data_IF_702418342817
#
_entry.id   IF_702418342817
#
_cell.length_a   1.000
_cell.length_b   1.000
_cell.length_c   1.000
_cell.angle_alpha   90.00
_cell.angle_beta   90.00
_cell.angle_gamma   90.00
#
_symmetry.space_group_name_H-M   'P 1'
#
loop_
_entity.id
_entity.type
_entity.pdbx_description
1 polymer ?
#
# COMPACT_ATOMS: atom_id res chain seq x y z
N UNK A 1 2.26 40.71 4.74
CA UNK A 1 3.06 40.12 3.60
C UNK A 1 4.36 38.98 4.56
N UNK A 2 3.40 37.78 4.08
CA UNK A 2 4.79 37.37 4.44
C UNK A 2 5.50 36.34 3.13
N UNK A 3 6.82 36.16 3.59
CA UNK A 3 7.87 36.67 2.59
C UNK A 3 8.38 35.28 2.15
N UNK A 4 8.12 34.11 2.36
CA UNK A 4 8.86 33.44 2.23
C UNK A 4 8.16 32.04 1.66
N UNK A 5 7.45 31.94 0.70
CA UNK A 5 6.83 30.69 -0.33
C UNK A 5 6.48 31.46 -2.08
N UNK A 6 7.22 30.48 -2.32
CA UNK A 6 7.25 30.93 -4.06
C UNK A 6 6.15 29.92 -4.64
N UNK A 7 5.97 30.22 -6.31
CA UNK A 7 5.09 29.46 -7.23
C UNK A 7 6.51 28.67 -7.39
N UNK A 8 5.65 26.48 -7.45
CA UNK A 8 6.71 25.82 -7.65
C UNK A 8 5.91 24.60 -8.35
N UNK A 9 6.98 23.74 -8.73
CA UNK A 9 5.74 22.49 -9.84
C UNK A 9 5.11 21.54 -8.64
N UNK A 10 3.93 21.02 -8.56
CA UNK A 10 3.60 19.65 -7.98
C UNK A 10 4.17 18.72 -8.43
N UNK A 11 4.15 18.04 -7.50
CA UNK A 11 4.78 16.74 -7.50
C UNK A 11 3.44 15.60 -8.49
N UNK A 12 4.34 14.95 -8.96
CA UNK A 12 3.42 14.05 -10.23
C UNK A 12 2.16 13.28 -9.09
N UNK A 13 2.14 13.31 -7.90
CA UNK A 13 1.66 12.27 -6.90
C UNK A 13 0.46 13.37 -6.65
N UNK A 14 0.98 14.66 -6.13
CA UNK A 14 0.42 15.53 -5.54
C UNK A 14 -0.08 16.52 -6.84
N UNK A 15 -1.30 16.20 -7.82
CA UNK A 15 -1.35 16.34 -8.99
C UNK A 15 -3.04 16.42 -8.67
N UNK A 16 -4.28 17.22 -8.46
CA UNK A 16 -5.37 17.31 -8.31
C UNK A 16 -6.00 18.04 -9.70
N UNK A 17 -6.55 16.91 -10.39
CA UNK A 17 -6.78 17.44 -11.66
C UNK A 17 -5.97 18.23 -13.04
N UNK A 18 -6.15 19.19 -13.40
CA UNK A 18 -5.53 19.80 -14.33
C UNK A 18 -4.36 20.60 -13.56
N UNK A 19 -4.43 20.90 -12.31
CA UNK A 19 -3.49 21.80 -11.51
C UNK A 19 -1.85 21.40 -11.50
N UNK A 20 -1.17 21.78 -11.88
CA UNK A 20 0.19 21.83 -11.96
C UNK A 20 0.93 22.61 -11.44
N UNK A 21 0.71 23.99 -10.38
CA UNK A 21 1.11 24.46 -9.51
C UNK A 21 0.71 24.48 -8.19
N UNK A 22 1.48 24.86 -7.25
CA UNK A 22 1.49 25.44 -5.86
C UNK A 22 2.23 26.41 -5.19
N UNK A 23 2.10 26.53 -4.34
CA UNK A 23 3.33 27.43 -3.23
C UNK A 23 3.63 25.87 -2.37
N UNK A 24 5.20 26.73 -2.45
CA UNK A 24 5.90 25.66 -1.63
C UNK A 24 7.12 26.74 -1.16
N UNK A 25 7.94 26.49 0.24
CA UNK A 25 8.78 27.09 0.47
C UNK A 25 9.97 27.41 -0.90
N UNK A 26 10.30 28.98 -0.64
CA UNK A 26 11.41 29.15 -1.23
C UNK A 26 12.70 28.22 -1.02
N UNK A 27 13.44 27.75 -1.97
CA UNK A 27 14.89 26.89 -2.55
C UNK A 27 16.11 28.50 -1.88
N UNK A 28 15.62 29.55 -2.13
CA UNK A 28 16.93 30.45 -1.50
C UNK A 28 16.77 30.98 0.14
N UNK A 29 15.93 30.67 0.97
CA UNK A 29 15.62 30.81 2.55
C UNK A 29 16.44 30.02 3.14
N UNK A 30 17.35 30.32 4.09
CA UNK A 30 18.01 29.54 5.29
C UNK A 30 16.69 29.00 5.76
N UNK A 31 16.58 27.61 6.30
CA UNK A 31 15.39 26.99 7.30
C UNK A 31 15.15 27.68 8.47
N UNK A 32 16.08 28.70 9.08
CA UNK A 32 16.09 29.53 10.22
C UNK A 32 15.23 30.76 9.74
N UNK A 33 15.04 30.98 8.91
CA UNK A 33 14.22 32.54 8.53
C UNK A 33 13.01 31.90 8.03
N UNK A 34 12.43 30.18 7.61
CA UNK A 34 11.39 29.80 7.25
C UNK A 34 10.71 29.51 9.03
N UNK A 35 11.50 29.30 9.65
CA UNK A 35 11.24 28.99 11.02
C UNK A 35 10.39 30.19 11.96
N UNK A 36 10.98 31.08 12.01
CA UNK A 36 10.50 32.27 13.04
C UNK A 36 8.77 33.22 11.58
N UNK A 37 9.08 33.04 10.25
CA UNK A 37 8.08 33.54 9.82
C UNK A 37 6.71 32.50 9.67
N UNK A 38 7.03 31.26 10.09
CA UNK A 38 6.23 29.91 10.21
C UNK A 38 5.66 29.58 11.78
N UNK A 39 5.84 30.40 12.88
CA UNK A 39 5.35 30.32 13.92
C UNK A 39 3.64 30.67 13.74
N UNK A 40 2.91 29.77 14.46
CA UNK A 40 1.85 29.73 13.98
C UNK A 40 1.07 30.75 15.30
N UNK A 41 0.42 32.02 14.83
CA UNK A 41 -0.06 32.92 15.61
C UNK A 41 -1.35 32.45 15.55
N UNK A 42 -2.10 32.71 16.66
CA UNK A 42 -3.32 32.50 17.41
C UNK A 42 -4.69 33.52 16.26
N UNK A 43 -4.08 34.10 15.43
CA UNK A 43 -4.23 34.26 13.93
C UNK A 43 -4.83 33.62 12.85
N UNK A 44 -3.87 32.38 12.95
CA UNK A 44 -4.06 31.61 12.05
C UNK A 44 -5.15 30.39 12.02
N UNK A 45 -6.04 30.72 11.23
CA UNK A 45 -7.41 30.09 11.44
C UNK A 45 -7.36 28.58 10.98
N UNK A 46 -7.30 28.83 9.89
CA UNK A 46 -6.69 27.01 9.17
C UNK A 46 -6.25 25.96 9.90
N UNK A 47 -4.65 26.18 10.38
CA UNK A 47 -4.44 25.35 11.23
C UNK A 47 -5.12 25.59 12.65
N UNK A 48 -6.13 26.06 13.50
CA UNK A 48 -6.31 26.40 14.81
C UNK A 48 -6.47 25.21 15.59
N UNK A 49 -6.98 24.04 15.10
CA UNK A 49 -7.64 22.85 15.81
C UNK A 49 -5.75 21.76 15.39
N UNK A 50 -5.77 21.92 14.86
CA UNK A 50 -4.20 20.78 15.15
C UNK A 50 -2.82 21.17 15.19
N UNK A 51 -2.72 22.70 15.01
CA UNK A 51 -1.30 23.43 15.23
C UNK A 51 -1.32 23.83 16.87
N UNK A 52 -2.27 23.43 18.00
CA UNK A 52 -2.19 23.89 19.64
C UNK A 52 -0.91 23.68 20.25
N UNK A 53 -0.59 22.21 19.87
CA UNK A 53 0.49 21.51 20.62
C UNK A 53 1.77 20.90 19.68
N UNK A 54 1.53 21.25 18.17
CA UNK A 54 2.54 20.60 17.80
C UNK A 54 3.28 21.39 16.60
N UNK A 55 4.87 21.46 16.35
CA UNK A 55 5.55 21.56 14.64
C UNK A 55 4.81 21.43 13.89
N UNK A 56 4.35 22.71 12.99
CA UNK A 56 3.66 22.52 11.93
C UNK A 56 4.90 22.12 10.59
N UNK A 57 4.48 21.15 9.83
CA UNK A 57 5.59 21.32 8.57
C UNK A 57 5.36 22.24 8.06
N UNK A 58 6.43 23.40 7.96
CA UNK A 58 6.85 23.97 6.81
C UNK A 58 6.38 23.86 5.40
N UNK A 59 6.66 22.94 4.86
CA UNK A 59 5.91 22.71 3.72
C UNK A 59 4.16 22.76 3.77
N UNK A 60 3.26 22.63 4.57
CA UNK A 60 2.23 21.77 4.43
C UNK A 60 1.26 23.30 4.83
N UNK A 61 2.53 24.25 6.06
CA UNK A 61 1.95 25.43 6.45
C UNK A 61 2.12 26.81 4.84
N UNK A 62 3.09 26.23 4.14
CA UNK A 62 2.90 27.16 2.78
C UNK A 62 1.73 26.82 1.63
N UNK A 63 1.59 25.73 1.88
CA UNK A 63 0.71 24.68 0.90
C UNK A 63 -0.68 25.80 1.24
N UNK A 64 -1.41 25.45 2.77
CA UNK A 64 -2.74 25.94 3.13
C UNK A 64 -2.97 27.15 2.92
N UNK A 65 -1.98 28.58 3.01
CA UNK A 65 -2.15 29.55 3.32
C UNK A 65 -1.96 30.44 2.27
N UNK A 66 -1.52 29.41 1.59
CA UNK A 66 -0.88 30.70 -0.07
C UNK A 66 -1.07 30.07 -1.06
N UNK A 67 -1.86 31.09 -1.95
CA UNK A 67 -2.24 30.67 -3.53
C UNK A 67 -0.98 31.42 -4.12
N UNK A 68 -0.71 30.71 -5.87
CA UNK A 68 -0.35 31.30 -6.67
C UNK A 68 -1.02 32.69 -6.96
N UNK A 69 -0.56 33.54 -7.44
CA UNK A 69 -0.87 35.61 -7.52
C UNK A 69 -2.01 34.85 -9.09
N UNK A 70 -1.28 34.48 -10.04
CA UNK A 70 -2.19 34.04 -11.53
C UNK A 70 -2.85 32.66 -11.49
N UNK A 71 -3.41 32.38 -10.30
CA UNK A 71 -3.67 30.72 -10.32
C UNK A 71 -2.96 29.66 -11.00
N UNK A 72 -3.34 28.85 -12.27
CA UNK A 72 -2.45 27.98 -12.71
C UNK A 72 -1.45 28.35 -13.83
N UNK A 73 -1.98 29.84 -14.22
CA UNK A 73 -0.79 30.53 -15.38
C UNK A 73 0.87 31.39 -14.19
N UNK A 74 0.44 31.36 -12.84
CA UNK A 74 1.90 31.72 -11.96
C UNK A 74 2.73 30.75 -12.46
N UNK A 75 3.67 31.67 -13.12
CA UNK A 75 5.07 32.26 -13.35
C UNK A 75 6.25 31.25 -12.26
N UNK A 76 7.05 30.26 -12.30
CA UNK A 76 7.33 29.26 -11.79
C UNK A 76 8.67 30.33 -10.67
N UNK A 77 8.37 29.97 -9.64
CA UNK A 77 9.29 30.97 -8.40
C UNK A 77 8.87 32.35 -8.26
N UNK A 78 7.53 32.75 -8.56
CA UNK A 78 6.50 33.85 -8.44
C UNK A 78 6.46 34.03 -7.12
N UNK A 79 6.36 35.13 -6.42
CA UNK A 79 6.33 35.09 -5.04
C UNK A 79 4.65 34.63 -4.78
N UNK A 80 4.01 33.62 -3.69
CA UNK A 80 2.79 33.34 -3.42
C UNK A 80 2.09 34.54 -2.68
N UNK A 81 0.98 34.38 -3.05
CA UNK A 81 -0.10 35.74 -2.01
C UNK A 81 -0.61 34.90 -0.75
N UNK A 82 -0.79 35.79 0.01
CA UNK A 82 -1.61 34.74 1.32
C UNK A 82 -2.96 34.92 0.62
N UNK A 83 -3.53 33.67 1.19
CA UNK A 83 -5.36 33.51 1.23
C UNK A 83 -5.75 34.71 1.77
N UNK A 84 -6.69 34.65 1.26
CA UNK A 84 -7.67 36.15 1.33
C UNK A 84 -8.81 35.76 2.54
N UNK A 85 -9.81 35.97 3.25
CA UNK A 85 -10.05 35.38 4.86
C UNK A 85 -11.76 34.95 4.36
N UNK A 86 -12.02 35.13 3.14
CA UNK A 86 -13.28 34.12 2.48
C UNK A 86 -12.61 33.33 1.94
N UNK A 87 -11.86 32.67 1.45
CA UNK A 87 -11.12 31.62 0.62
C UNK A 87 -10.72 31.07 1.65
N UNK A 88 -9.81 31.66 3.04
CA UNK A 88 -9.83 30.47 4.06
C UNK A 88 -10.87 29.83 4.35
N UNK A 89 -11.89 30.20 4.43
CA UNK A 89 -12.98 29.78 5.06
C UNK A 89 -13.70 28.53 3.90
N UNK A 90 -13.48 28.69 2.80
CA UNK A 90 -13.60 27.22 1.53
C UNK A 90 -12.01 26.53 1.53
N UNK A 91 -11.05 26.78 1.79
CA UNK A 91 -10.30 25.80 1.88
C UNK A 91 -10.06 24.73 3.53
N UNK A 92 -10.95 25.05 4.04
CA UNK A 92 -11.43 24.52 5.38
C UNK A 92 -12.78 23.95 5.71
N UNK A 93 -12.23 22.34 5.97
CA UNK A 93 -13.64 21.85 5.71
C UNK A 93 -14.77 21.46 7.20
N UNK A 94 -15.70 21.81 6.98
CA UNK A 94 -16.60 21.50 8.42
C UNK A 94 -16.56 20.87 9.83
N UNK A 95 -14.65 20.07 9.70
CA UNK A 95 -14.05 19.13 10.84
C UNK A 95 -13.14 20.43 11.20
N UNK A 96 -12.72 21.21 10.57
CA UNK A 96 -11.52 22.27 11.03
C UNK A 96 -10.70 22.00 10.04
N UNK A 97 -10.28 20.78 9.22
CA UNK A 97 -9.16 20.69 8.56
C UNK A 97 -8.93 21.30 6.88
N UNK A 98 -7.61 21.34 6.71
CA UNK A 98 -7.12 22.43 6.04
C UNK A 98 -7.16 21.39 4.54
N UNK A 99 -8.25 21.96 3.18
CA UNK A 99 -8.32 21.44 2.23
C UNK A 99 -7.12 22.28 1.59
N UNK A 100 -6.75 21.34 0.37
CA UNK A 100 -5.45 22.15 -0.91
C UNK A 100 -6.55 23.24 -1.37
N UNK A 101 -5.70 24.47 -1.77
CA UNK A 101 -6.46 25.43 -2.38
C UNK A 101 -6.82 25.27 -3.57
N UNK A 102 -6.03 23.99 -4.48
CA UNK A 102 -6.20 23.71 -6.05
C UNK A 102 -7.29 24.07 -6.54
N UNK A 103 -8.68 24.11 -6.12
CA UNK A 103 -9.95 23.88 -6.44
C UNK A 103 -10.38 25.67 -6.85
N UNK A 104 -9.59 26.74 -5.50
CA UNK A 104 -10.15 28.16 -5.26
C UNK A 104 -9.49 28.53 -7.10
N UNK A 105 -8.40 27.96 -7.40
CA UNK A 105 -8.07 28.48 -8.74
C UNK A 105 -8.17 28.04 -9.75
N UNK A 106 -8.77 26.30 -9.88
CA UNK A 106 -9.11 25.44 -10.54
C UNK A 106 -10.39 26.64 -11.60
N UNK A 107 -11.37 26.91 -11.01
CA UNK A 107 -12.35 27.61 -11.59
C UNK A 107 -12.14 28.52 -12.52
N UNK A 108 -11.40 30.09 -11.58
CA UNK A 108 -11.04 30.97 -12.32
C UNK A 108 -10.17 30.87 -13.60
N UNK A 109 -9.61 29.49 -14.13
CA UNK A 109 -9.14 29.37 -15.47
C UNK A 109 -10.00 29.19 -16.84
N UNK A 110 -11.19 28.49 -16.17
CA UNK A 110 -12.67 28.16 -17.06
C UNK A 110 -13.39 29.73 -17.21
N UNK A 111 -13.72 30.52 -16.17
CA UNK A 111 -14.05 32.01 -16.53
C UNK A 111 -13.44 32.39 -17.36
N UNK A 112 -11.86 32.37 -17.40
CA UNK A 112 -11.09 33.53 -18.19
C UNK A 112 -10.88 32.59 -19.79
N UNK A 113 -11.02 31.43 -19.55
CA UNK A 113 -11.22 30.73 -21.43
C UNK A 113 -12.48 31.11 -21.73
N UNK A 114 -13.76 31.51 -20.92
CA UNK A 114 -15.33 31.78 -21.37
C UNK A 114 -15.25 33.20 -22.35
N UNK A 115 -13.99 34.57 -22.01
CA UNK A 115 -14.20 35.57 -22.37
C UNK A 115 -12.92 35.95 -23.71
N UNK A 116 -12.76 34.70 -23.86
CA UNK A 116 -12.06 35.13 -25.17
C UNK A 116 -12.29 34.09 -26.44
N UNK A 117 -13.18 33.52 -26.80
CA UNK A 117 -13.42 32.87 -27.15
C UNK A 117 -15.00 32.83 -28.17
N UNK A 118 -15.69 34.04 -28.14
CA UNK A 118 -16.70 33.74 -29.89
C UNK A 118 -16.32 33.29 -30.66
N UNK A 119 -15.88 31.96 -31.41
CA UNK A 119 -15.59 31.41 -32.15
C UNK A 119 -16.22 30.26 -32.52
N UNK A 120 -17.59 30.05 -32.63
CA UNK A 120 -18.69 28.58 -33.22
C UNK A 120 -17.25 27.53 -34.28
N UNK A 121 -16.90 26.57 -33.82
CA UNK A 121 -16.25 25.71 -34.27
C UNK A 121 -17.26 25.06 -35.09
N UNK A 122 -17.40 25.56 -36.41
CA UNK A 122 -18.30 24.24 -36.98
C UNK A 122 -18.14 23.16 -37.35
N UNK A 123 -19.21 22.37 -37.70
CA UNK A 123 -19.22 21.30 -37.38
C UNK A 123 -18.48 20.25 -38.42
N UNK A 124 -18.95 18.64 -37.89
CA UNK A 124 -18.53 17.67 -38.91
C UNK A 124 -17.42 16.51 -38.02
N UNK A 125 -17.20 16.09 -37.04
CA UNK A 125 -16.91 14.55 -37.05
C UNK A 125 -18.40 13.71 -36.56
N UNK A 126 -19.27 13.48 -37.45
CA UNK A 126 -20.06 11.93 -37.32
C UNK A 126 -19.95 10.63 -37.53
N UNK A 127 -19.30 10.50 -36.33
CA UNK A 127 -19.23 8.70 -36.36
C UNK A 127 -20.43 7.69 -36.86
N UNK A 128 -20.53 7.11 -37.84
CA UNK A 128 -21.62 6.42 -38.64
C UNK A 128 -22.08 5.57 -37.83
N UNK A 129 -21.80 5.05 -36.27
CA UNK A 129 -22.69 4.31 -36.05
C UNK A 129 -23.90 4.38 -35.03
N UNK A 130 -24.28 6.13 -34.71
CA UNK A 130 -25.06 6.37 -34.48
C UNK A 130 -26.53 6.89 -35.41
N UNK A 131 -26.51 6.77 -37.00
CA UNK A 131 -27.38 6.86 -37.65
C UNK A 131 -28.77 5.65 -37.53
N UNK A 132 -27.91 4.67 -37.28
CA UNK A 132 -29.20 3.64 -37.39
C UNK A 132 -30.36 3.43 -36.14
N UNK A 133 -29.74 4.35 -34.71
CA UNK A 133 -30.85 3.56 -33.81
C UNK A 133 -31.76 5.51 -33.68
N UNK A 134 -31.29 6.14 -34.83
CA UNK A 134 -32.61 7.71 -34.17
C UNK A 134 -33.58 7.34 -35.39
N UNK A 135 -33.00 6.81 -36.86
CA UNK A 135 -33.78 6.51 -37.79
C UNK A 135 -34.85 5.66 -37.61
N UNK A 136 -35.00 4.75 -36.02
CA UNK A 136 -35.79 3.57 -35.54
C UNK A 136 -37.14 4.91 -35.02
N UNK A 137 -36.76 5.29 -34.41
CA UNK A 137 -37.42 6.47 -33.28
C UNK A 137 -38.55 6.93 -34.20
N UNK A 138 -38.12 7.95 -35.59
CA UNK A 138 -39.09 8.45 -36.43
C UNK A 138 -39.80 8.19 -36.95
N UNK A 139 -39.60 6.84 -37.14
CA UNK A 139 -40.58 5.55 -38.07
C UNK A 139 -42.01 5.38 -37.56
N UNK A 140 -41.76 4.97 -36.09
CA UNK A 140 -42.94 5.24 -34.91
C UNK A 140 -44.04 6.29 -35.08
N UNK A 141 -43.74 7.18 -35.51
CA UNK A 141 -44.42 8.45 -34.98
C UNK A 141 -45.51 9.17 -36.08
N UNK A 142 -45.45 8.41 -37.37
CA UNK A 142 -46.11 8.63 -38.35
C UNK A 142 -46.80 8.03 -38.90
N UNK A 143 -47.76 7.42 -37.86
CA UNK A 143 -49.28 6.71 -38.42
C UNK A 143 -50.36 7.43 -37.18
N UNK A 144 -49.86 8.61 -37.54
CA UNK A 144 -51.14 9.69 -37.01
C UNK A 144 -52.26 9.69 -38.45
N UNK A 145 -53.43 8.93 -38.74
CA UNK A 145 -54.04 8.48 -39.61
C UNK A 145 -55.14 9.52 -39.53
N UNK A 146 -55.53 10.85 -38.65
CA UNK A 146 -56.84 11.21 -38.59
C UNK A 146 -56.25 13.20 -39.02
N UNK A 147 -54.96 13.55 -40.14
CA UNK A 147 -55.42 14.35 -40.73
C UNK A 147 -56.68 14.31 -41.26
N UNK A 148 -58.14 14.37 -41.00
CA UNK A 148 -59.35 14.69 -41.83
C UNK A 148 -59.11 16.23 -42.10
N UNK A 149 -59.04 16.48 -43.57
CA UNK A 149 -59.30 17.37 -44.22
C UNK A 149 -60.27 19.05 -43.04
N UNK A 150 -58.77 19.86 -43.03
CA UNK A 150 -59.48 21.05 -43.19
C UNK A 150 -59.83 21.83 -44.45
N UNK A 151 -60.70 21.17 -44.87
CA UNK A 151 -61.56 22.78 -46.28
C UNK A 151 -62.87 22.56 -46.11
N UNK A 152 -63.35 22.92 -45.06
CA UNK A 152 -64.38 24.04 -45.07
C UNK A 152 -65.02 24.71 -44.09
N UNK A 153 -63.89 26.06 -45.28
CA UNK A 153 -64.45 26.99 -44.37
C UNK A 153 -66.16 27.57 -44.34
N UNK A 154 -66.94 26.86 -44.03
CA UNK A 154 -68.33 27.92 -43.69
C UNK A 154 -68.24 29.28 -43.79
N UNK A 155 -68.50 30.09 -44.63
CA UNK A 155 -68.61 31.15 -44.79
C UNK A 155 -69.70 31.57 -44.10
N UNK A 156 -69.28 32.62 -43.20
CA UNK A 156 -70.31 32.97 -42.05
C UNK A 156 -71.74 33.58 -42.46
N UNK A 157 -72.93 32.91 -42.31
CA UNK A 157 -73.91 33.26 -42.86
C UNK A 157 -74.17 34.65 -42.80
N UNK A 158 -74.97 35.57 -43.35
CA UNK A 158 -75.28 36.80 -43.58
C UNK A 158 -76.00 37.34 -42.19
N UNK A 159 -75.88 38.03 -41.72
CA UNK A 159 -76.47 38.64 -40.37
C UNK A 159 -77.76 39.26 -40.53
N UNK A 160 -78.38 39.20 -41.28
CA UNK A 160 -79.79 39.46 -41.64
C UNK A 160 -80.94 38.17 -41.17
N UNK A 161 -79.98 36.81 -41.25
CA UNK A 161 -80.90 35.55 -40.74
C UNK A 161 -81.78 35.38 -39.51
N UNK A 162 -82.29 35.08 -39.55
CA UNK A 162 -83.36 34.92 -38.22
C UNK A 162 -82.04 34.95 -36.39
N UNK A 163 -82.78 35.49 -35.57
CA UNK A 163 -81.60 35.41 -34.67
C UNK A 163 -81.09 33.62 -34.11
N UNK A 164 -82.08 33.02 -33.96
CA UNK A 164 -82.46 31.94 -33.32
C UNK A 164 -81.41 31.14 -34.23
N UNK A 165 -81.43 31.16 -35.43
CA UNK A 165 -80.33 30.03 -36.25
C UNK A 165 -78.65 30.82 -36.07
N UNK A 166 -78.52 32.18 -35.83
CA UNK A 166 -77.43 32.29 -35.18
C UNK A 166 -76.92 31.82 -33.92
N UNK A 167 -78.11 31.84 -33.26
CA UNK A 167 -77.80 31.09 -31.40
C UNK A 167 -77.55 29.66 -31.60
N UNK A 168 -77.97 29.11 -32.87
CA UNK A 168 -77.82 27.56 -32.35
C UNK A 168 -76.03 27.78 -33.05
N UNK A 169 -75.91 28.15 -34.20
CA UNK A 169 -74.52 27.86 -34.60
C UNK A 169 -73.49 28.58 -34.00
N UNK A 170 -73.47 29.58 -32.85
CA UNK A 170 -72.80 29.50 -32.10
C UNK A 170 -73.00 28.55 -31.20
N UNK A 171 -73.92 27.95 -30.73
CA UNK A 171 -74.09 26.97 -29.88
C UNK A 171 -72.76 25.53 -30.55
N UNK A 172 -73.19 25.40 -31.96
CA UNK A 172 -72.70 24.36 -32.35
C UNK A 172 -70.97 24.33 -32.83
N UNK A 173 -70.24 25.63 -33.03
CA UNK A 173 -69.27 26.27 -33.17
C UNK A 173 -68.33 26.17 -31.43
N UNK A 174 -69.21 26.21 -30.64
CA UNK A 174 -68.36 26.35 -29.35
C UNK A 174 -67.97 24.75 -28.67
N UNK A 175 -69.22 23.97 -28.94
CA UNK A 175 -69.62 22.54 -29.15
C UNK A 175 -67.81 22.06 -29.87
N UNK A 176 -68.01 21.73 -31.16
CA UNK A 176 -66.70 21.54 -31.84
C UNK A 176 -65.63 22.39 -31.36
N UNK A 177 -65.45 23.46 -30.91
CA UNK A 177 -64.02 24.32 -30.07
C UNK A 177 -64.02 23.76 -29.06
N UNK A 178 -64.93 22.90 -28.05
CA UNK A 178 -64.72 22.19 -26.86
C UNK A 178 -64.10 20.92 -27.41
N UNK A 179 -64.58 19.97 -27.89
CA UNK A 179 -64.30 18.84 -29.21
C UNK A 179 -62.63 18.93 -29.50
N UNK A 180 -62.48 19.76 -30.03
CA UNK A 180 -61.31 20.47 -30.98
C UNK A 180 -60.38 20.69 -29.60
N UNK A 181 -60.14 21.40 -28.75
CA UNK A 181 -59.68 21.74 -27.34
C UNK A 181 -58.80 20.57 -26.24
N UNK A 182 -60.49 19.39 -26.18
CA UNK A 182 -60.27 18.33 -25.32
C UNK A 182 -59.04 17.17 -26.41
N UNK A 183 -58.85 17.42 -27.73
CA UNK A 183 -58.29 16.70 -28.71
C UNK A 183 -56.55 17.53 -28.35
N UNK A 184 -56.80 18.28 -28.32
CA UNK A 184 -54.85 19.21 -28.04
C UNK A 184 -54.72 18.58 -26.83
N UNK A 185 -55.80 18.42 -25.63
CA UNK A 185 -55.34 18.54 -24.88
C UNK A 185 -54.81 17.19 -24.41
N UNK A 186 -55.43 16.09 -25.09
CA UNK A 186 -54.62 14.79 -25.11
C UNK A 186 -53.15 14.56 -26.09
N UNK A 187 -53.43 15.19 -27.31
CA UNK A 187 -52.08 14.99 -28.06
C UNK A 187 -51.00 16.16 -26.96
N UNK A 188 -51.40 17.10 -26.19
CA UNK A 188 -50.22 17.50 -25.02
C UNK A 188 -49.75 16.82 -24.20
N UNK A 189 -50.31 16.30 -23.67
CA UNK A 189 -50.34 14.74 -22.47
C UNK A 189 -49.75 13.79 -23.17
N UNK A 190 -49.78 13.05 -24.18
CA UNK A 190 -49.06 11.95 -25.30
C UNK A 190 -47.71 12.27 -25.24
N UNK A 191 -47.52 13.66 -25.53
CA UNK A 191 -46.07 14.70 -26.07
C UNK A 191 -45.34 14.47 -24.48
N UNK A 192 -46.00 14.85 -23.53
CA UNK A 192 -45.04 15.08 -22.69
C UNK A 192 -45.04 13.23 -22.14
N UNK A 193 -45.57 12.71 -22.12
CA UNK A 193 -45.16 11.21 -22.09
C UNK A 193 -44.11 10.72 -22.43
N UNK A 194 -43.61 10.78 -24.03
CA UNK A 194 -43.00 10.72 -24.85
C UNK A 194 -41.75 11.31 -24.64
N UNK A 195 -42.16 12.57 -24.37
CA UNK A 195 -40.65 13.32 -24.10
C UNK A 195 -39.97 12.71 -22.68
N UNK A 196 -40.62 12.19 -21.39
CA UNK A 196 -40.39 11.44 -20.16
C UNK A 196 -39.66 10.29 -20.74
N UNK A 197 -40.61 9.06 -21.49
CA UNK A 197 -40.23 7.94 -21.91
C UNK A 197 -38.65 8.00 -22.43
N UNK A 198 -38.39 9.09 -23.38
CA UNK A 198 -37.66 9.94 -24.41
C UNK A 198 -36.37 9.66 -23.52
N UNK A 199 -36.45 10.91 -22.37
CA UNK A 199 -35.43 11.61 -21.21
C UNK A 199 -34.71 10.37 -20.68
N UNK A 200 -35.95 9.45 -20.21
CA UNK A 200 -35.12 8.48 -19.33
C UNK A 200 -34.51 6.95 -20.05
N UNK A 201 -34.88 6.85 -21.48
CA UNK A 201 -34.08 6.10 -22.24
C UNK A 201 -32.95 6.86 -22.68
N UNK A 202 -32.46 7.95 -23.00
CA UNK A 202 -31.02 8.98 -23.14
C UNK A 202 -30.85 8.88 -21.82
N UNK A 203 -31.22 8.97 -20.75
CA UNK A 203 -30.45 8.66 -19.53
C UNK A 203 -29.82 7.70 -19.38
N UNK A 204 -30.63 6.62 -19.18
CA UNK A 204 -30.11 4.55 -19.15
C UNK A 204 -29.07 4.63 -20.36
N UNK A 205 -29.21 4.86 -21.14
CA UNK A 205 -27.94 4.91 -22.51
C UNK A 205 -27.13 5.40 -22.03
N UNK A 206 -27.02 6.88 -21.49
CA UNK A 206 -25.61 7.36 -21.17
C UNK A 206 -25.36 6.54 -19.69
N UNK A 207 -25.67 6.50 -19.24
CA UNK A 207 -25.27 5.66 -17.76
C UNK A 207 -24.64 4.47 -17.97
N UNK A 208 -24.92 3.64 -19.03
CA UNK A 208 -24.46 2.48 -19.42
C UNK A 208 -23.23 2.24 -20.52
N UNK A 209 -23.24 3.53 -21.02
CA UNK A 209 -22.26 3.82 -21.65
C UNK A 209 -21.01 4.41 -20.50
N UNK A 210 -21.22 5.38 -20.00
CA UNK A 210 -20.48 5.57 -19.22
C UNK A 210 -20.02 4.37 -17.87
N UNK A 211 -20.82 3.49 -17.53
CA UNK A 211 -20.19 2.32 -16.64
C UNK A 211 -19.22 1.20 -18.31
N UNK A 212 -19.84 1.48 -19.34
CA UNK A 212 -18.92 0.57 -20.12
C UNK A 212 -17.15 1.32 -20.13
N UNK A 213 -17.18 2.75 -20.34
CA UNK A 213 -15.86 2.78 -20.32
C UNK A 213 -15.03 3.24 -18.62
N UNK A 214 -16.10 3.05 -17.82
CA UNK A 214 -15.20 3.02 -16.12
C UNK A 214 -14.50 1.18 -16.44
N UNK A 215 -15.13 0.75 -16.59
CA UNK A 215 -14.88 -0.82 -16.13
C UNK A 215 -13.99 -1.15 -17.58
N UNK A 216 -13.87 -0.33 -18.45
CA UNK A 216 -12.62 -0.49 -19.13
C UNK A 216 -11.40 0.64 -19.00
N UNK A 217 -11.12 1.52 -18.28
CA UNK A 217 -10.51 2.19 -17.31
C UNK A 217 -9.99 1.03 -16.61
N UNK A 218 -11.12 0.69 -15.78
CA UNK A 218 -10.68 -0.43 -14.64
C UNK A 218 -9.70 -1.13 -15.00
N UNK A 219 -10.19 -2.23 -16.40
CA UNK A 219 -9.03 -2.91 -16.49
C UNK A 219 -8.22 -2.76 -16.93
N UNK A 220 -7.68 -1.58 -17.98
CA UNK A 220 -6.30 -1.06 -18.22
C UNK A 220 -5.72 -0.81 -17.17
N UNK A 221 -6.30 -0.16 -15.96
CA UNK A 221 -5.73 0.38 -14.98
C UNK A 221 -4.79 -1.12 -13.96
N UNK A 222 -6.12 -1.97 -13.95
CA UNK A 222 -5.20 -3.30 -13.38
C UNK A 222 -4.11 -3.78 -14.27
N UNK A 223 -4.34 -3.44 -15.81
CA UNK A 223 -3.18 -4.27 -16.56
C UNK A 223 -2.04 -3.64 -16.26
N UNK A 224 -2.02 -2.39 -16.40
CA UNK A 224 -0.93 -1.70 -16.01
C UNK A 224 -0.34 -1.45 -14.67
N UNK A 225 -0.95 -1.38 -13.56
CA UNK A 225 -0.92 -2.20 -12.46
C UNK A 225 0.15 -3.91 -11.74
N UNK A 226 -0.83 -4.14 -12.85
CA UNK A 226 -0.13 -5.65 -12.87
C UNK A 226 0.93 -5.80 -14.07
N UNK A 227 1.50 -4.81 -14.76
CA UNK A 227 2.38 -4.61 -15.25
C UNK A 227 3.96 -4.04 -15.13
N UNK A 228 3.63 -2.96 -14.10
CA UNK A 228 4.79 -2.41 -13.04
C UNK A 228 5.11 -3.50 -11.81
N UNK A 229 4.11 -4.24 -11.98
CA UNK A 229 4.30 -5.34 -10.63
C UNK A 229 5.78 -6.10 -11.45
N UNK A 230 4.90 -6.61 -13.06
CA UNK A 230 6.69 -7.22 -13.69
C UNK A 230 7.42 -6.15 -13.74
N UNK A 231 7.77 -5.09 -13.46
CA UNK A 231 9.23 -4.26 -13.48
C UNK A 231 10.30 -5.30 -12.83
N UNK A 232 11.60 -4.42 -13.57
CA UNK A 232 12.63 -5.49 -12.75
C UNK A 232 12.66 -5.00 -11.09
N UNK A 233 12.70 -6.39 -10.78
CA UNK A 233 12.52 -6.54 -8.99
C UNK A 233 14.14 -5.59 -9.02
N UNK A 234 13.61 -5.09 -7.55
CA UNK A 234 13.99 -3.53 -7.30
C UNK A 234 15.89 -4.82 -6.76
N UNK A 235 17.20 -3.62 -7.42
CA UNK A 235 18.01 -4.32 -6.63
C UNK A 235 18.05 -5.47 -5.11
N UNK A 236 17.19 -4.36 -4.06
CA UNK A 236 17.33 -5.30 -3.05
C UNK A 236 16.68 -6.44 -3.34
N UNK A 237 15.78 -6.82 -3.50
CA UNK A 237 14.76 -7.85 -3.22
C UNK A 237 15.52 -8.90 -4.23
N UNK A 238 16.34 -8.83 -5.46
CA UNK A 238 17.33 -9.48 -6.29
C UNK A 238 18.27 -9.82 -5.11
N UNK A 239 19.42 -9.14 -4.18
CA UNK A 239 20.03 -9.43 -3.65
C UNK A 239 19.66 -10.17 -2.40
N UNK A 240 18.45 -9.78 -1.74
CA UNK A 240 17.92 -10.90 -0.30
C UNK A 240 17.34 -11.80 -1.01
N UNK A 241 17.28 -12.48 -2.27
CA UNK A 241 16.88 -13.79 -2.66
C UNK A 241 18.11 -14.18 -2.93
N UNK A 242 18.95 -13.60 -4.01
CA UNK A 242 20.70 -14.26 -4.06
C UNK A 242 21.31 -14.21 -2.86
N UNK A 243 21.10 -13.74 -1.84
CA UNK A 243 21.91 -13.64 -0.64
C UNK A 243 21.10 -15.16 0.48
N UNK A 244 19.31 -15.06 0.24
CA UNK A 244 19.20 -16.70 0.69
C UNK A 244 19.82 -17.77 -0.21
N UNK A 245 19.03 -17.86 -1.20
CA UNK A 245 20.14 -19.07 -2.27
C UNK A 245 21.63 -19.21 -1.91
N UNK A 246 22.33 -18.28 -1.65
CA UNK A 246 23.41 -18.45 -0.84
C UNK A 246 24.09 -19.16 0.39
N UNK A 247 23.06 -18.49 0.95
CA UNK A 247 22.76 -19.29 2.63
C UNK A 247 22.11 -20.38 2.47
N UNK A 248 21.74 -20.97 1.35
CA UNK A 248 20.96 -22.33 1.54
C UNK A 248 21.30 -23.73 2.26
N UNK A 249 22.69 -23.68 1.59
CA UNK A 249 23.52 -24.71 1.95
C UNK A 249 24.04 -24.83 3.59
N UNK A 250 24.28 -23.67 4.11
CA UNK A 250 24.24 -23.50 5.71
C UNK A 250 22.82 -23.88 6.53
N UNK A 251 22.21 -23.53 5.91
CA UNK A 251 20.61 -23.16 6.65
C UNK A 251 20.11 -25.02 6.66
N UNK A 252 20.41 -25.78 5.36
CA UNK A 252 20.23 -27.16 5.48
C UNK A 252 21.41 -27.62 6.37
N UNK A 253 22.33 -27.57 7.03
CA UNK A 253 23.52 -27.51 7.31
C UNK A 253 23.33 -27.46 8.93
N UNK A 254 22.81 -26.49 9.41
CA UNK A 254 22.35 -26.80 10.25
C UNK A 254 21.23 -27.56 11.33
N UNK A 255 20.34 -27.62 10.04
CA UNK A 255 19.20 -28.62 10.08
C UNK A 255 19.23 -29.76 10.50
N UNK A 256 20.44 -30.72 9.44
CA UNK A 256 20.93 -31.30 9.75
C UNK A 256 22.05 -31.70 10.86
N UNK A 257 22.12 -30.60 11.30
CA UNK A 257 23.26 -30.84 12.93
C UNK A 257 22.05 -30.88 13.51
N UNK A 258 20.97 -30.16 13.55
CA UNK A 258 19.93 -30.10 14.86
C UNK A 258 19.39 -31.25 15.00
N UNK A 259 19.19 -31.94 13.29
CA UNK A 259 18.52 -33.47 13.87
C UNK A 259 19.36 -34.45 14.27
N UNK A 260 20.51 -34.62 14.12
CA UNK A 260 21.90 -35.79 14.19
C UNK A 260 22.41 -35.04 15.71
N UNK A 261 22.58 -34.07 15.87
CA UNK A 261 22.66 -33.80 17.67
C UNK A 261 22.10 -34.57 18.72
N UNK A 262 20.39 -34.80 18.79
CA UNK A 262 20.34 -36.05 19.71
C UNK A 262 20.65 -37.34 19.65
N UNK A 263 20.62 -37.72 18.31
CA UNK A 263 21.23 -39.29 18.04
C UNK A 263 22.85 -39.41 18.57
N UNK A 264 22.99 -38.24 18.29
CA UNK A 264 25.16 -38.08 18.98
C UNK A 264 24.99 -38.20 20.64
N UNK A 265 24.11 -37.41 21.12
CA UNK A 265 24.05 -37.35 22.44
C UNK A 265 23.42 -38.99 23.06
N UNK A 266 22.57 -39.48 22.12
CA UNK A 266 21.46 -40.58 22.58
C UNK A 266 23.16 -42.09 22.83
N UNK A 267 23.98 -42.05 21.51
CA UNK A 267 25.20 -43.00 21.20
C UNK A 267 26.29 -42.42 22.38
N UNK A 268 26.17 -41.58 22.49
CA UNK A 268 27.29 -40.93 23.50
C UNK A 268 27.15 -41.53 25.44
N UNK A 269 26.02 -41.14 25.54
CA UNK A 269 25.37 -41.54 26.98
C UNK A 269 24.95 -43.39 26.73
N UNK A 270 24.45 -43.70 25.80
CA UNK A 270 24.59 -45.41 25.64
C UNK A 270 25.71 -45.82 25.76
N UNK A 271 27.52 -45.46 24.98
CA UNK A 271 28.55 -45.87 25.37
C UNK A 271 28.82 -45.77 26.60
N UNK A 272 28.98 -44.31 27.12
CA UNK A 272 29.37 -44.03 28.71
C UNK A 272 28.63 -45.29 29.51
N UNK A 273 27.60 -46.06 29.84
CA UNK A 273 26.63 -46.53 30.27
C UNK A 273 26.84 -47.62 30.19
N UNK A 274 27.23 -48.56 28.74
CA UNK A 274 27.99 -49.68 28.71
C UNK A 274 29.38 -49.40 29.72
N UNK A 275 30.04 -48.88 29.24
CA UNK A 275 31.56 -48.25 30.06
C UNK A 275 31.33 -48.39 31.47
N UNK A 276 30.22 -47.93 32.05
CA UNK A 276 30.08 -47.35 33.43
C UNK A 276 29.83 -49.40 34.15
N UNK A 277 29.06 -50.11 33.53
CA UNK A 277 28.55 -51.45 34.02
C UNK A 277 29.70 -52.38 33.63
N UNK A 278 30.90 -51.89 32.20
CA UNK A 278 31.93 -52.89 32.39
C UNK A 278 32.44 -52.52 33.37
N UNK A 279 32.87 -51.84 33.74
CA UNK A 279 33.98 -50.97 34.93
C UNK A 279 33.29 -51.44 36.41
N UNK A 280 31.53 -51.73 36.42
CA UNK A 280 31.15 -52.54 37.26
C UNK A 280 31.13 -53.76 37.86
N UNK A 281 31.38 -54.66 36.22
CA UNK A 281 31.72 -55.61 36.38
C UNK A 281 32.98 -55.86 36.76
N UNK A 282 33.89 -55.44 36.12
CA UNK A 282 35.16 -55.84 36.70
C UNK A 282 35.58 -55.23 38.44
N UNK A 283 35.05 -54.08 38.68
CA UNK A 283 34.82 -53.82 40.31
C UNK A 283 33.89 -55.44 41.15
N UNK A 284 33.15 -55.92 40.82
CA UNK A 284 32.69 -57.01 41.31
C UNK A 284 33.92 -58.12 41.40
N UNK A 285 34.23 -58.53 39.95
CA UNK A 285 34.85 -59.63 39.96
C UNK A 285 36.52 -59.50 40.92
N UNK A 286 36.98 -58.13 41.18
CA UNK A 286 37.66 -57.89 41.96
C UNK A 286 37.39 -58.28 43.42
N UNK A 287 36.51 -57.69 43.82
CA UNK A 287 35.46 -57.67 45.18
C UNK A 287 35.54 -59.50 45.64
N UNK A 288 35.01 -59.96 44.64
CA UNK A 288 35.22 -61.73 44.29
C UNK A 288 36.36 -62.28 44.99
N UNK A 289 36.92 -62.17 43.67
CA UNK A 289 39.03 -62.40 44.26
C UNK A 289 39.25 -61.91 45.59
N UNK A 290 39.08 -60.50 45.62
CA UNK A 290 39.63 -60.30 47.30
C UNK A 290 38.39 -61.09 48.43
N UNK A 291 37.07 -61.52 48.32
CA UNK A 291 36.63 -61.94 49.09
C UNK A 291 37.30 -63.72 49.16
N UNK A 292 37.73 -64.25 48.12
CA UNK A 292 38.40 -65.73 48.10
C UNK A 292 40.18 -65.51 48.71
N UNK A 293 40.62 -64.55 48.60
CA UNK A 293 41.70 -64.23 49.15
C UNK A 293 42.00 -64.05 50.51
N UNK A 294 40.68 -63.53 50.80
CA UNK A 294 40.48 -62.87 52.19
C UNK A 294 40.27 -64.59 53.09
N UNK A 295 39.57 -65.22 52.36
CA UNK A 295 39.21 -66.79 53.51
C UNK A 295 40.55 -67.50 52.98
N UNK A 296 41.37 -67.93 51.69
CA UNK A 296 42.34 -68.61 51.88
C UNK A 296 43.53 -68.20 52.89
N UNK A 297 43.86 -66.43 52.94
CA UNK A 297 44.51 -66.19 54.26
C UNK A 297 44.22 -66.25 55.48
N UNK A 298 42.85 -66.88 55.62
CA UNK A 298 42.63 -67.13 57.14
C UNK A 298 43.00 -68.76 57.15
N UNK A 299 43.19 -69.40 56.52
CA UNK A 299 44.31 -70.68 56.74
C UNK A 299 45.88 -70.29 57.34
N UNK A 300 45.88 -71.07 58.56
CA UNK A 300 46.70 -71.24 59.51
C UNK A 300 47.80 -70.16 59.72
N UNK A 301 46.96 -69.40 60.72
CA UNK A 301 48.26 -69.46 62.14
C UNK A 301 48.18 -70.96 62.77
N UNK A 302 49.27 -71.69 62.58
CA UNK A 302 49.52 -72.74 62.91
C UNK A 302 49.45 -72.12 64.46
N UNK A 303 48.29 -73.12 65.35
CA UNK A 303 48.01 -73.00 66.97
C UNK A 303 49.79 -73.68 66.99
N UNK A 304 50.66 -72.75 67.84
CA UNK A 304 51.52 -73.45 68.36
C UNK A 304 53.23 -72.58 67.99
N UNK A 305 53.49 -71.46 67.18
CA UNK A 305 54.65 -71.11 67.61
C UNK A 305 54.69 -69.80 68.67
N UNK A 306 55.67 -70.32 69.50
CA UNK A 306 55.95 -69.16 70.54
C UNK A 306 56.28 -67.83 70.49
N UNK A 307 55.91 -67.08 71.42
CA UNK A 307 55.70 -65.27 70.96
C UNK A 307 56.60 -64.99 71.06
N UNK A 308 57.76 -64.27 70.07
CA UNK A 308 59.36 -64.16 69.96
C UNK A 308 59.44 -63.74 68.64
N UNK A 309 58.29 -63.22 67.50
CA UNK A 309 59.32 -62.76 66.25
C UNK A 309 58.00 -61.93 65.93
N UNK A 310 58.56 -60.65 65.26
CA UNK A 310 57.82 -59.90 64.92
C UNK A 310 57.11 -59.46 63.16
N UNK A 311 56.27 -60.55 63.03
CA UNK A 311 55.86 -60.92 61.97
C UNK A 311 54.06 -60.99 62.27
N UNK A 312 53.32 -60.12 62.17
CA UNK A 312 52.04 -59.83 62.24
C UNK A 312 51.65 -58.39 62.45
N UNK A 313 51.92 -57.46 61.78
CA UNK A 313 51.36 -56.30 61.34
C UNK A 313 51.40 -56.17 60.02
N UNK A 314 50.47 -57.13 58.88
CA UNK A 314 49.78 -56.91 57.76
C UNK A 314 49.04 -55.81 57.66
N UNK A 315 47.82 -55.37 58.20
CA UNK A 315 47.14 -54.30 58.67
C UNK A 315 47.77 -53.30 58.12
N UNK A 316 48.81 -52.68 58.42
CA UNK A 316 49.43 -51.48 58.01
C UNK A 316 50.34 -51.34 56.78
N UNK A 317 51.03 -52.23 56.21
CA UNK A 317 51.56 -51.89 55.14
C UNK A 317 50.62 -51.81 53.62
N UNK A 318 49.13 -52.45 53.97
CA UNK A 318 48.07 -52.28 52.71
C UNK A 318 47.17 -51.18 52.54
N UNK A 319 47.25 -49.88 53.92
CA UNK A 319 46.72 -48.87 53.92
C UNK A 319 47.43 -47.38 53.33
N UNK A 320 48.76 -48.04 53.14
CA UNK A 320 49.86 -46.31 52.51
C UNK A 320 49.46 -46.61 50.82
N UNK A 321 49.35 -47.86 50.59
CA UNK A 321 49.67 -48.17 49.26
C UNK A 321 48.29 -47.72 48.17
N UNK A 322 47.20 -48.00 49.56
CA UNK A 322 45.91 -47.82 48.75
C UNK A 322 45.83 -46.04 48.86
N UNK A 323 46.20 -45.49 49.59
CA UNK A 323 45.97 -44.24 49.77
C UNK A 323 46.76 -43.35 48.41
N UNK A 324 48.02 -43.47 47.76
CA UNK A 324 48.96 -43.18 47.20
C UNK A 324 48.38 -42.97 45.90
N UNK A 325 47.90 -44.17 45.48
CA UNK A 325 47.13 -44.62 44.29
C UNK A 325 46.00 -43.58 43.98
N UNK A 326 44.87 -44.00 45.15
CA UNK A 326 43.45 -42.44 45.05
C UNK A 326 44.05 -41.05 44.78
N UNK A 327 45.59 -40.85 44.95
CA UNK A 327 45.93 -39.21 45.24
C UNK A 327 46.12 -39.40 43.29
N UNK A 328 46.75 -40.44 42.77
CA UNK A 328 47.29 -40.75 41.50
C UNK A 328 46.22 -40.67 40.83
N UNK A 329 45.41 -40.90 40.89
CA UNK A 329 43.81 -40.75 40.30
C UNK A 329 42.69 -40.41 40.29
N UNK A 330 42.89 -39.28 41.44
CA UNK A 330 42.16 -38.11 41.63
C UNK A 330 43.00 -36.55 40.74
N UNK A 331 44.18 -37.00 40.89
CA UNK A 331 45.11 -35.90 40.31
C UNK A 331 45.37 -35.89 38.67
N UNK A 332 44.49 -37.28 38.12
CA UNK A 332 44.53 -37.30 36.70
C UNK A 332 43.36 -36.85 36.18
N UNK A 333 42.28 -37.16 37.25
CA UNK A 333 40.43 -36.49 36.55
C UNK A 333 40.77 -35.39 36.90
N UNK A 334 41.43 -34.17 37.72
CA UNK A 334 41.46 -33.13 37.61
C UNK A 334 42.14 -32.07 36.60
N UNK A 335 42.68 -33.09 35.73
CA UNK A 335 43.53 -32.22 34.59
C UNK A 335 42.53 -31.75 33.66
N UNK A 336 42.12 -30.45 33.51
CA UNK A 336 41.56 -29.52 32.44
C UNK A 336 41.69 -30.07 31.62
N UNK A 337 40.94 -30.76 30.61
CA UNK A 337 40.63 -30.72 29.36
C UNK A 337 40.67 -29.67 28.36
N UNK A 338 41.94 -29.33 27.91
CA UNK A 338 42.69 -28.40 27.04
C UNK A 338 42.35 -28.59 25.36
N UNK A 339 41.02 -28.04 25.31
CA UNK A 339 40.23 -27.57 23.95
C UNK A 339 41.58 -26.86 23.21
N UNK A 340 42.16 -27.97 21.91
CA UNK A 340 42.78 -27.28 21.06
C UNK A 340 42.09 -26.05 20.84
N UNK A 341 43.01 -25.51 20.08
CA UNK A 341 42.41 -24.17 19.44
C UNK A 341 41.72 -24.58 18.29
N UNK A 342 40.57 -24.70 17.48
CA UNK A 342 40.44 -24.55 16.04
C UNK A 342 41.14 -23.12 15.71
N UNK A 343 42.03 -23.41 15.04
CA UNK A 343 42.85 -22.18 13.83
C UNK A 343 41.47 -22.23 13.05
N UNK A 344 40.88 -21.23 13.01
CA UNK A 344 40.44 -20.22 11.90
C UNK A 344 41.44 -19.97 10.75
N UNK A 345 41.33 -21.19 10.07
CA UNK A 345 41.83 -20.54 8.25
C UNK A 345 40.57 -20.17 7.87
N UNK A 346 41.02 -19.04 7.75
CA UNK A 346 39.82 -18.15 6.79
C UNK A 346 40.65 -17.26 5.70
N UNK A 347 41.09 -17.97 4.90
CA UNK A 347 41.50 -17.52 3.82
C UNK A 347 40.75 -16.63 2.71
N UNK A 348 40.67 -15.53 3.09
CA UNK A 348 40.35 -14.40 2.34
C UNK A 348 41.28 -13.94 1.12
N UNK A 349 40.81 -14.67 -0.38
CA UNK A 349 41.86 -14.27 -1.35
C UNK A 349 41.66 -12.79 -1.84
N UNK A 350 42.94 -12.35 -1.60
CA UNK A 350 43.01 -11.26 -2.16
C UNK A 350 42.75 -10.84 -3.45
N UNK A 351 41.84 -10.19 -4.16
CA UNK A 351 41.81 -10.03 -6.02
C UNK A 351 42.55 -9.11 -6.38
N UNK A 352 43.64 -9.59 -7.03
CA UNK A 352 44.60 -9.00 -7.38
C UNK A 352 43.94 -7.63 -8.42
N UNK A 353 44.33 -6.01 -8.02
CA UNK A 353 44.69 -5.40 -9.12
C UNK A 353 45.14 -5.66 -10.02
N UNK A 354 44.49 -5.88 -11.31
CA UNK A 354 45.19 -5.58 -12.57
C UNK A 354 44.97 -4.21 -12.91
N UNK A 355 45.76 -4.03 -12.78
CA UNK A 355 46.31 -2.41 -13.73
C UNK A 355 46.22 -2.32 -15.47
N UNK A 356 46.03 -1.22 -15.63
CA UNK A 356 46.43 -1.03 -17.09
C UNK A 356 45.36 -1.31 -18.30
N UNK A 357 44.42 -0.04 -18.77
CA UNK A 357 44.44 1.17 -19.81
C UNK A 357 43.51 2.01 -19.73
N UNK A 358 44.51 2.96 -20.05
CA UNK A 358 44.28 3.99 -20.76
C UNK A 358 44.08 3.78 -21.79
N UNK A 359 43.04 4.44 -23.05
CA UNK A 359 42.81 4.56 -24.34
C UNK A 359 41.92 5.59 -24.46
N UNK A 360 42.55 7.07 -24.56
CA UNK A 360 42.16 7.88 -25.53
C UNK A 360 42.21 7.73 -26.87
N UNK A 361 41.11 7.46 -27.18
CA UNK A 361 40.85 7.78 -28.94
C UNK A 361 39.79 8.92 -28.50
N UNK A 362 39.94 9.68 -29.85
CA UNK A 362 39.69 10.91 -30.60
C UNK A 362 38.69 10.28 -31.20
N UNK A 363 36.83 10.89 -31.41
CA UNK A 363 36.70 11.39 -32.30
C UNK A 363 35.46 12.03 -32.16
#
# INVERSE_FOLDING_TARGET
>A
MRLGCNVAQRRPDERQGVVGVKCAPAEGHSREVCAEQCQTTPRDEVLGLVARDEVVDYARFCFYECKPPSGLTSAMNSQCLALASDETKQVTDADGNSLDPAFLYEHQSVVALAEEGDETPDEDVETEESKESSQKLLANTTESEDAENGEDSEELPDPESDPLVAASGARDAAWHAEGSAAKAARAARKALEALETGRNQTWLNAMTEADKALNFMKQNDIRLATAHVKGPKPWRIQAAEAARAAAQPYLEAHNHLAETLPNLDRQASMQASKAAKDLEAKAHELKTKAAVLRRRGKVQCRAGQPFGSPCCLISDCASQGVSERRKQLMKALSQPFTLLPLERGWGFGESQKSDGMVLLDCF
#
